data_IF_765528818378
#
_entry.id   IF_765528818378
#
_cell.length_a   1.000
_cell.length_b   1.000
_cell.length_c   1.000
_cell.angle_alpha   90.00
_cell.angle_beta   90.00
_cell.angle_gamma   90.00
#
_symmetry.space_group_name_H-M   'P 1'
#
loop_
_entity.id
_entity.type
_entity.pdbx_description
1 polymer ?
#
# COMPACT_ATOMS: atom_id res chain seq x y z
N UNK A 1 79.40 -18.10 0.68
CA UNK A 1 78.66 -18.79 0.26
C UNK A 1 77.42 -19.00 -0.29
N UNK A 2 76.76 -18.43 -0.69
CA UNK A 2 75.44 -18.19 -1.26
C UNK A 2 74.80 -19.91 -1.07
N UNK A 3 73.63 -19.90 -0.17
CA UNK A 3 72.77 -21.17 -0.49
C UNK A 3 72.18 -21.64 -1.51
N UNK A 4 72.91 -22.77 -2.26
CA UNK A 4 71.77 -23.34 -3.35
C UNK A 4 70.72 -23.58 -3.35
N UNK A 5 69.84 -23.53 -2.64
CA UNK A 5 68.69 -23.86 -2.36
C UNK A 5 67.92 -21.98 -2.67
N UNK A 6 68.51 -21.43 -2.41
CA UNK A 6 68.15 -20.12 -2.38
C UNK A 6 68.42 -19.26 -3.64
N UNK A 7 69.44 -19.59 -4.21
CA UNK A 7 69.88 -19.68 -5.61
C UNK A 7 69.10 -20.28 -6.86
N UNK A 8 68.48 -21.46 -6.45
CA UNK A 8 67.56 -22.25 -7.51
C UNK A 8 66.27 -21.39 -7.44
N UNK A 9 65.73 -21.20 -6.22
CA UNK A 9 64.38 -20.04 -6.13
C UNK A 9 64.73 -18.71 -6.45
N UNK A 10 65.82 -18.14 -6.76
CA UNK A 10 65.98 -16.57 -7.40
C UNK A 10 66.13 -17.37 -9.13
N UNK A 11 66.57 -17.94 -9.51
CA UNK A 11 67.01 -18.36 -10.87
C UNK A 11 65.30 -18.82 -11.41
N UNK A 12 64.55 -19.58 -10.64
CA UNK A 12 63.26 -19.49 -11.20
C UNK A 12 62.53 -18.84 -11.31
N UNK A 13 62.56 -17.59 -10.06
CA UNK A 13 60.88 -16.69 -9.79
C UNK A 13 61.97 -15.34 -10.19
N UNK A 14 62.38 -14.89 -9.88
CA UNK A 14 63.38 -13.20 -9.77
C UNK A 14 64.10 -13.42 -11.12
N UNK A 15 65.27 -14.42 -11.45
CA UNK A 15 66.08 -13.85 -12.53
C UNK A 15 65.52 -13.32 -13.49
N UNK A 16 66.07 -12.20 -14.55
CA UNK A 16 65.64 -11.81 -15.32
C UNK A 16 66.51 -12.20 -16.61
N UNK A 17 67.67 -13.16 -16.45
CA UNK A 17 68.26 -13.68 -17.76
C UNK A 17 67.85 -14.93 -17.78
N UNK A 18 66.82 -15.89 -17.06
CA UNK A 18 66.55 -17.20 -17.62
C UNK A 18 65.46 -17.02 -18.31
N UNK A 19 65.98 -17.84 -19.01
CA UNK A 19 65.07 -18.06 -20.38
C UNK A 19 63.28 -18.88 -19.77
N UNK A 20 62.63 -18.31 -20.06
CA UNK A 20 61.10 -18.66 -20.06
C UNK A 20 60.21 -18.77 -20.44
N UNK A 21 59.20 -19.76 -21.04
CA UNK A 21 58.30 -19.68 -21.68
C UNK A 21 56.78 -18.37 -21.69
N UNK A 22 56.51 -17.98 -22.50
CA UNK A 22 55.48 -17.19 -22.46
C UNK A 22 54.71 -17.44 -21.72
N UNK A 23 54.21 -16.18 -21.02
CA UNK A 23 52.13 -16.78 -20.27
C UNK A 23 51.21 -17.15 -21.21
N UNK A 24 50.99 -17.17 -22.41
CA UNK A 24 50.05 -17.88 -23.47
C UNK A 24 50.57 -19.84 -23.61
N UNK A 25 51.93 -19.75 -22.90
CA UNK A 25 52.08 -21.40 -23.58
C UNK A 25 50.76 -22.34 -23.53
N UNK A 26 49.60 -22.05 -22.70
CA UNK A 26 48.47 -23.19 -22.06
C UNK A 26 47.88 -22.80 -23.63
N UNK A 27 47.68 -21.43 -23.97
CA UNK A 27 46.82 -21.30 -25.17
C UNK A 27 47.97 -21.86 -26.42
N UNK A 28 48.78 -22.14 -26.65
CA UNK A 28 49.77 -22.80 -27.98
C UNK A 28 50.51 -21.92 -27.75
N UNK A 29 51.06 -20.85 -27.58
CA UNK A 29 52.17 -20.12 -27.89
C UNK A 29 53.63 -21.00 -27.62
N UNK A 30 54.27 -20.75 -28.32
CA UNK A 30 55.62 -21.44 -28.62
C UNK A 30 56.76 -20.65 -28.03
N UNK A 31 57.01 -19.50 -28.06
CA UNK A 31 58.04 -19.10 -27.96
C UNK A 31 58.52 -18.74 -26.35
N UNK A 32 60.04 -18.94 -26.43
CA UNK A 32 60.65 -18.90 -25.11
C UNK A 32 61.63 -17.95 -25.04
N UNK A 33 61.99 -17.20 -24.03
CA UNK A 33 62.90 -15.93 -24.44
C UNK A 33 63.35 -15.54 -22.88
N UNK A 34 64.45 -15.07 -23.26
CA UNK A 34 64.58 -14.17 -21.40
C UNK A 34 63.74 -13.73 -20.56
N UNK A 35 63.29 -13.70 -19.14
CA UNK A 35 62.32 -12.84 -18.90
C UNK A 35 62.24 -11.37 -19.32
N UNK A 36 63.33 -10.76 -18.75
CA UNK A 36 63.45 -9.27 -19.14
C UNK A 36 62.87 -9.05 -20.97
N UNK A 37 63.35 -9.67 -22.27
CA UNK A 37 62.52 -9.91 -23.37
C UNK A 37 61.42 -10.45 -23.62
N UNK A 38 60.57 -11.05 -22.52
CA UNK A 38 59.13 -12.14 -22.17
C UNK A 38 58.30 -10.24 -22.68
N UNK A 39 58.59 -9.63 -21.80
CA UNK A 39 57.54 -8.83 -21.66
C UNK A 39 57.78 -7.86 -22.91
N UNK A 40 58.25 -7.31 -23.40
CA UNK A 40 58.07 -6.91 -25.25
C UNK A 40 57.31 -7.76 -26.07
N UNK A 41 57.23 -9.15 -26.08
CA UNK A 41 56.75 -10.45 -26.52
C UNK A 41 55.26 -10.51 -26.38
N UNK A 42 54.81 -10.14 -25.12
CA UNK A 42 53.80 -10.29 -23.96
C UNK A 42 52.32 -9.50 -25.22
N UNK A 43 52.91 -7.94 -24.94
CA UNK A 43 52.28 -6.83 -25.53
C UNK A 43 52.17 -6.99 -26.78
N UNK A 44 52.96 -7.73 -27.49
CA UNK A 44 52.93 -8.35 -29.47
C UNK A 44 52.15 -9.89 -29.47
N UNK A 45 52.08 -10.36 -28.87
CA UNK A 45 51.73 -11.62 -28.90
C UNK A 45 50.32 -11.67 -28.90
N UNK A 46 50.14 -12.75 -30.42
CA UNK A 46 48.39 -13.06 -30.59
C UNK A 46 47.72 -13.61 -29.77
N UNK A 47 48.56 -14.55 -28.66
CA UNK A 47 47.61 -14.94 -27.86
C UNK A 47 47.23 -14.34 -26.53
N UNK A 48 47.68 -12.75 -26.21
CA UNK A 48 46.89 -11.95 -25.57
C UNK A 48 45.75 -12.25 -25.83
N UNK A 49 44.91 -12.04 -26.64
CA UNK A 49 43.35 -11.88 -26.64
C UNK A 49 42.89 -13.41 -25.79
N UNK A 50 43.42 -14.48 -26.30
CA UNK A 50 43.10 -15.41 -25.50
C UNK A 50 43.15 -15.53 -23.73
N UNK A 51 44.32 -14.24 -23.25
CA UNK A 51 43.84 -14.44 -21.83
C UNK A 51 42.67 -13.57 -21.28
N UNK A 52 42.37 -13.00 -22.36
CA UNK A 52 40.97 -12.29 -21.58
C UNK A 52 39.84 -12.81 -21.83
N UNK A 53 39.69 -13.96 -23.07
CA UNK A 53 38.45 -15.14 -23.10
C UNK A 53 38.53 -16.13 -22.16
N UNK A 54 39.91 -16.24 -22.05
CA UNK A 54 40.31 -17.76 -21.36
C UNK A 54 39.62 -17.47 -19.88
N UNK A 55 39.99 -16.18 -19.62
CA UNK A 55 39.25 -15.39 -18.12
C UNK A 55 37.98 -15.35 -17.96
N UNK A 56 37.44 -15.17 -18.84
CA UNK A 56 35.81 -14.73 -19.07
C UNK A 56 35.48 -16.28 -18.90
N UNK A 57 36.03 -17.15 -19.50
CA UNK A 57 35.27 -18.56 -20.23
C UNK A 57 35.37 -18.93 -18.44
N UNK A 58 37.00 -18.86 -17.54
CA UNK A 58 36.69 -19.21 -16.43
C UNK A 58 35.73 -18.57 -14.90
N UNK A 59 35.41 -17.47 -15.19
CA UNK A 59 34.31 -16.14 -14.87
C UNK A 59 33.09 -17.41 -15.06
N UNK A 60 32.60 -17.72 -16.41
CA UNK A 60 31.82 -18.31 -16.46
C UNK A 60 31.21 -19.53 -16.24
N UNK A 61 32.11 -21.01 -16.22
CA UNK A 61 32.53 -21.60 -15.91
C UNK A 61 32.49 -22.06 -14.31
N UNK A 62 32.78 -21.04 -13.37
CA UNK A 62 32.23 -20.76 -11.71
C UNK A 62 30.84 -20.44 -12.04
N UNK A 63 30.68 -19.45 -12.55
CA UNK A 63 29.53 -19.26 -12.55
C UNK A 63 28.14 -20.27 -12.76
N UNK A 64 28.43 -20.67 -13.85
CA UNK A 64 27.40 -22.28 -14.19
C UNK A 64 28.01 -23.20 -13.40
N UNK A 65 28.68 -23.71 -12.53
CA UNK A 65 28.86 -24.52 -11.55
C UNK A 65 27.92 -24.15 -10.34
N UNK A 66 27.99 -22.96 -9.93
CA UNK A 66 27.40 -22.14 -8.87
C UNK A 66 25.79 -22.25 -8.96
N UNK A 67 25.72 -22.02 -10.06
CA UNK A 67 24.09 -22.37 -10.41
C UNK A 67 23.79 -23.51 -10.43
N UNK A 68 24.25 -24.58 -10.99
CA UNK A 68 24.16 -25.65 -11.27
C UNK A 68 24.17 -26.67 -9.74
N UNK A 69 24.76 -25.69 -8.79
CA UNK A 69 24.59 -26.14 -7.26
C UNK A 69 23.21 -25.88 -7.03
N UNK A 70 23.49 -24.22 -7.31
CA UNK A 70 21.93 -23.85 -6.43
C UNK A 70 20.67 -24.72 -7.01
N UNK A 71 20.34 -24.43 -8.38
CA UNK A 71 19.40 -25.87 -9.14
C UNK A 71 18.99 -27.41 -8.35
N UNK A 72 20.61 -27.84 -7.78
CA UNK A 72 20.34 -29.11 -7.53
C UNK A 72 19.89 -29.00 -5.86
N UNK A 73 20.47 -27.88 -5.52
CA UNK A 73 19.67 -27.81 -4.23
C UNK A 73 18.08 -27.42 -3.77
N UNK A 74 17.72 -26.82 -4.63
CA UNK A 74 16.23 -26.32 -5.11
C UNK A 74 15.73 -27.99 -5.36
N UNK A 75 16.39 -28.10 -6.52
CA UNK A 75 15.78 -29.84 -6.67
C UNK A 75 15.37 -31.03 -5.40
N UNK A 76 16.47 -31.01 -4.67
CA UNK A 76 16.60 -31.62 -3.38
C UNK A 76 15.11 -31.31 -2.52
N UNK A 77 15.09 -29.40 -2.38
CA UNK A 77 13.97 -28.97 -1.90
C UNK A 77 12.44 -28.94 -2.31
N UNK A 78 12.81 -29.48 -4.07
CA UNK A 78 10.80 -29.62 -4.40
C UNK A 78 10.69 -31.30 -3.82
N UNK A 79 11.97 -32.39 -4.22
CA UNK A 79 11.85 -33.53 -3.61
C UNK A 79 11.39 -33.68 -2.20
N UNK A 80 12.16 -32.59 -1.41
CA UNK A 80 11.78 -32.71 0.26
C UNK A 80 10.17 -32.40 0.38
N UNK A 81 9.55 -31.23 -0.48
CA UNK A 81 8.53 -30.70 -0.15
C UNK A 81 7.12 -31.53 -1.15
N UNK A 82 7.92 -32.27 -2.05
CA UNK A 82 7.11 -33.59 -2.51
C UNK A 82 6.83 -34.51 -1.71
N UNK A 83 8.14 -35.00 -1.05
CA UNK A 83 8.09 -36.16 -0.16
C UNK A 83 6.99 -35.61 1.18
N UNK A 84 7.07 -34.38 2.00
CA UNK A 84 6.20 -34.04 2.78
C UNK A 84 4.72 -34.10 2.30
N UNK A 85 4.49 -33.12 1.34
CA UNK A 85 3.17 -33.29 0.19
C UNK A 85 2.69 -34.79 0.06
N UNK A 86 3.63 -35.72 -0.19
CA UNK A 86 2.90 -37.05 -0.75
C UNK A 86 2.99 -37.71 0.75
N UNK A 87 3.62 -38.07 1.83
CA UNK A 87 3.23 -37.99 3.15
C UNK A 87 1.97 -37.73 3.83
N UNK A 88 1.95 -36.43 4.03
CA UNK A 88 1.00 -35.46 3.80
C UNK A 88 -0.70 -35.86 3.46
N UNK A 89 -0.69 -35.57 1.61
CA UNK A 89 -1.32 -36.80 0.96
C UNK A 89 -2.34 -37.92 1.88
N UNK A 90 -0.55 -38.93 1.53
CA UNK A 90 -0.95 -40.04 2.45
C UNK A 90 -1.94 -40.66 3.66
N UNK A 91 -1.64 -39.46 4.23
CA UNK A 91 -2.04 -39.20 5.69
C UNK A 91 -3.54 -38.38 5.76
N UNK A 92 -3.40 -37.24 4.98
CA UNK A 92 -4.60 -36.14 4.68
C UNK A 92 -6.02 -36.74 4.68
N UNK A 93 -6.02 -37.47 3.43
CA UNK A 93 -7.57 -38.00 2.72
C UNK A 93 -7.92 -39.04 3.92
N UNK A 94 -6.55 -39.75 5.00
CA UNK A 94 -7.57 -40.32 6.13
C UNK A 94 -7.42 -39.80 7.56
N UNK A 95 -6.47 -38.13 7.60
CA UNK A 95 -5.95 -38.06 8.67
C UNK A 95 -7.05 -37.07 9.17
N UNK A 96 -7.81 -36.38 8.52
CA UNK A 96 -9.22 -35.57 8.90
C UNK A 96 -10.19 -36.13 9.12
N UNK A 97 -10.25 -37.67 8.62
CA UNK A 97 -10.90 -38.98 9.50
C UNK A 97 -10.26 -39.28 11.06
N UNK A 98 -8.66 -39.39 10.79
CA UNK A 98 -8.04 -40.34 12.18
C UNK A 98 -7.36 -39.24 12.93
N UNK A 99 -7.61 -37.69 12.95
CA UNK A 99 -6.95 -36.81 13.91
C UNK A 99 -8.48 -36.49 14.97
N UNK A 100 -9.47 -36.37 14.34
CA UNK A 100 -10.40 -36.53 15.08
C UNK A 100 -10.60 -36.89 16.36
N UNK A 101 -10.49 -36.53 17.98
CA UNK A 101 -10.26 -37.32 18.72
C UNK A 101 -11.86 -38.48 18.95
N UNK A 102 -12.49 -38.69 18.20
CA UNK A 102 -13.52 -39.41 18.35
C UNK A 102 -14.01 -40.51 17.03
N UNK A 103 -12.81 -40.67 16.26
CA UNK A 103 -12.36 -41.09 14.33
C UNK A 103 -11.94 -42.42 15.08
N UNK A 104 -11.65 -42.96 16.87
CA UNK A 104 -11.71 -44.32 16.96
C UNK A 104 -12.80 -45.27 17.15
N UNK A 105 -13.92 -44.87 17.40
CA UNK A 105 -15.40 -45.60 17.51
C UNK A 105 -15.99 -45.33 16.29
N UNK A 106 -15.72 -44.88 15.12
CA UNK A 106 -16.98 -44.13 14.11
C UNK A 106 -17.24 -45.70 13.60
N UNK A 107 -18.56 -46.31 13.30
CA UNK A 107 -18.79 -47.21 12.08
C UNK A 107 -20.13 -46.36 10.83
N UNK A 108 -19.20 -47.06 9.83
CA UNK A 108 -19.78 -46.70 8.56
C UNK A 108 -19.17 -45.10 8.27
N UNK A 109 -19.15 -45.23 6.79
CA UNK A 109 -18.56 -43.89 6.24
C UNK A 109 -19.20 -42.42 6.20
N UNK A 110 -20.66 -42.69 6.11
CA UNK A 110 -21.40 -41.67 6.31
C UNK A 110 -21.37 -41.09 8.05
N UNK A 111 -21.34 -41.39 8.92
CA UNK A 111 -21.10 -40.74 10.30
C UNK A 111 -19.97 -40.12 10.83
N UNK A 112 -19.18 -40.92 10.06
CA UNK A 112 -17.44 -39.59 9.30
C UNK A 112 -17.69 -38.85 9.08
N UNK A 113 -18.44 -38.37 7.91
CA UNK A 113 -18.18 -37.42 7.09
C UNK A 113 -19.40 -36.48 8.11
N UNK A 114 -20.27 -37.23 8.50
CA UNK A 114 -21.28 -35.78 9.45
C UNK A 114 -20.41 -35.68 10.55
N UNK A 115 -19.66 -36.14 11.35
CA UNK A 115 -18.46 -35.47 12.28
C UNK A 115 -17.60 -34.90 12.04
N UNK A 116 -17.16 -34.84 10.79
CA UNK A 116 -16.61 -33.14 10.25
C UNK A 116 -17.12 -32.24 9.44
N UNK A 117 -18.65 -32.42 9.29
CA UNK A 117 -19.62 -31.66 9.04
C UNK A 117 -20.13 -30.43 10.37
N UNK A 118 -20.08 -31.68 11.24
CA UNK A 118 -20.24 -30.99 12.65
C UNK A 118 -19.51 -29.83 13.18
N UNK A 119 -17.48 -30.41 13.19
CA UNK A 119 -16.34 -29.61 13.50
C UNK A 119 -16.33 -28.48 12.64
N UNK A 120 -16.89 -28.68 11.34
CA UNK A 120 -16.51 -27.23 10.64
C UNK A 120 -17.40 -26.21 11.07
N UNK A 121 -18.87 -26.47 11.19
CA UNK A 121 -19.68 -26.10 11.68
C UNK A 121 -19.46 -25.58 13.33
N UNK A 122 -18.82 -26.03 14.04
CA UNK A 122 -18.41 -25.33 15.41
C UNK A 122 -16.95 -24.55 15.49
N UNK A 123 -15.83 -24.83 14.28
CA UNK A 123 -15.18 -23.54 13.66
C UNK A 123 -15.70 -22.60 13.21
N UNK A 124 -16.76 -22.50 12.22
CA UNK A 124 -17.50 -21.51 11.42
C UNK A 124 -17.97 -20.47 12.79
N UNK A 125 -18.90 -20.86 13.50
CA UNK A 125 -19.10 -20.28 15.06
C UNK A 125 -18.10 -19.71 15.93
N UNK A 126 -16.92 -21.28 16.13
CA UNK A 126 -15.88 -20.05 16.84
C UNK A 126 -15.73 -19.04 16.06
N UNK A 127 -15.23 -18.81 14.96
CA UNK A 127 -14.50 -17.92 13.70
C UNK A 127 -15.73 -16.41 13.60
N UNK A 128 -17.46 -16.80 13.59
CA UNK A 128 -18.08 -15.90 13.50
C UNK A 128 -18.10 -15.29 15.20
N UNK A 129 -18.05 -15.83 15.96
CA UNK A 129 -17.60 -15.18 17.45
C UNK A 129 -16.64 -14.33 17.73
N UNK A 130 -15.56 -14.85 17.06
CA UNK A 130 -14.59 -14.10 17.37
C UNK A 130 -14.42 -12.49 16.38
N UNK A 131 -15.25 -12.60 15.32
CA UNK A 131 -15.63 -11.59 14.39
C UNK A 131 -16.17 -10.80 14.98
N UNK A 132 -17.21 -11.06 15.55
CA UNK A 132 -17.82 -10.07 16.53
C UNK A 132 -17.50 -9.23 17.52
N UNK A 133 -16.64 -10.19 18.14
CA UNK A 133 -15.77 -9.49 19.39
C UNK A 133 -15.19 -8.70 18.90
N UNK A 134 -14.36 -8.78 17.37
CA UNK A 134 -13.27 -7.98 17.24
C UNK A 134 -14.46 -6.67 16.56
N UNK A 135 -15.05 -6.38 16.23
CA UNK A 135 -16.01 -5.88 15.60
C UNK A 135 -16.54 -4.86 16.96
N UNK A 136 -16.71 -5.52 17.93
CA UNK A 136 -16.84 -4.89 18.96
C UNK A 136 -16.12 -4.26 19.54
N UNK A 137 -14.58 -4.44 19.80
CA UNK A 137 -13.26 -3.99 20.02
C UNK A 137 -13.52 -2.38 18.99
N UNK A 138 -13.10 -2.97 17.66
CA UNK A 138 -13.08 -1.70 16.69
C UNK A 138 -14.09 -0.59 16.84
N UNK A 139 -15.29 -1.04 17.26
CA UNK A 139 -16.72 0.36 17.09
C UNK A 139 -16.21 0.57 18.31
N UNK A 140 -15.22 0.09 19.69
CA UNK A 140 -15.26 0.91 21.17
C UNK A 140 -13.73 1.61 20.71
N UNK A 141 -12.94 1.60 19.83
CA UNK A 141 -11.76 1.87 19.56
C UNK A 141 -12.24 3.49 18.78
N UNK A 142 -12.67 3.25 17.58
CA UNK A 142 -13.25 3.87 17.02
C UNK A 142 -14.13 4.71 17.81
N UNK A 143 -15.10 4.67 18.54
CA UNK A 143 -15.86 5.30 19.30
C UNK A 143 -14.68 6.27 20.38
N UNK A 144 -13.85 6.06 20.84
CA UNK A 144 -12.71 6.92 21.89
C UNK A 144 -12.76 7.84 20.82
N UNK A 145 -11.94 7.48 19.73
CA UNK A 145 -10.74 8.29 18.97
C UNK A 145 -12.23 9.80 18.49
N UNK A 146 -13.60 9.83 18.14
CA UNK A 146 -14.20 9.92 17.74
C UNK A 146 -15.22 11.38 18.84
N UNK A 147 -14.97 10.47 19.96
CA UNK A 147 -15.59 11.26 20.91
C UNK A 147 -14.73 12.53 21.52
N UNK A 148 -13.46 13.08 21.24
CA UNK A 148 -12.78 13.86 21.87
C UNK A 148 -12.90 14.82 20.49
N UNK A 149 -13.16 14.83 19.40
CA UNK A 149 -12.70 15.27 17.85
C UNK A 149 -14.67 16.15 18.00
N UNK A 150 -15.24 15.16 18.32
CA UNK A 150 -16.59 15.82 18.47
C UNK A 150 -16.74 16.80 19.38
N UNK A 151 -16.29 16.68 20.81
CA UNK A 151 -16.77 17.61 21.94
C UNK A 151 -15.41 18.91 21.46
N UNK A 152 -14.21 18.73 20.59
CA UNK A 152 -13.84 20.23 19.70
C UNK A 152 -14.60 20.76 19.34
N UNK A 153 -15.28 20.28 18.35
CA UNK A 153 -16.37 20.61 16.90
C UNK A 153 -17.32 21.41 17.89
N UNK A 154 -17.99 20.55 19.15
CA UNK A 154 -19.23 21.47 19.72
C UNK A 154 -18.95 22.49 20.65
N UNK A 155 -17.23 22.73 20.87
CA UNK A 155 -16.59 24.13 21.80
C UNK A 155 -16.46 24.70 20.69
N UNK A 156 -15.83 24.36 19.43
CA UNK A 156 -15.75 25.29 18.41
C UNK A 156 -17.15 26.23 17.72
N UNK A 157 -18.45 25.20 17.84
CA UNK A 157 -19.48 25.60 16.91
C UNK A 157 -19.67 26.65 18.46
N UNK A 158 -19.48 26.65 19.36
CA UNK A 158 -20.10 27.12 20.56
C UNK A 158 -19.46 29.07 20.46
N UNK A 159 -18.06 28.70 20.14
CA UNK A 159 -17.16 29.80 19.88
C UNK A 159 -17.32 30.69 19.22
N UNK A 160 -18.03 29.97 17.60
CA UNK A 160 -18.74 30.44 16.61
C UNK A 160 -19.95 31.35 17.07
N UNK A 161 -20.39 30.64 17.94
CA UNK A 161 -21.83 31.40 18.10
C UNK A 161 -21.54 32.97 18.93
N UNK A 162 -20.40 33.32 20.05
CA UNK A 162 -20.00 34.60 20.51
C UNK A 162 -19.13 35.26 19.57
N UNK A 163 -18.60 34.48 18.78
CA UNK A 163 -18.34 35.50 17.33
C UNK A 163 -18.92 36.12 16.28
N UNK A 164 -19.56 35.34 15.78
CA UNK A 164 -20.90 35.82 15.37
C UNK A 164 -21.98 37.09 16.40
N UNK A 165 -22.11 37.01 17.20
CA UNK A 165 -22.36 37.76 18.49
C UNK A 165 -21.80 38.86 18.03
N UNK A 166 -20.23 38.86 18.44
CA UNK A 166 -19.49 40.25 18.69
C UNK A 166 -19.73 40.76 17.07
N UNK A 167 -19.90 40.14 16.24
CA UNK A 167 -19.32 40.53 14.91
C UNK A 167 -21.08 41.14 14.73
N UNK A 168 -21.84 40.62 14.89
CA UNK A 168 -23.48 41.56 14.76
C UNK A 168 -23.28 42.60 15.40
N UNK A 169 -22.80 42.47 16.86
CA UNK A 169 -22.79 43.81 17.87
C UNK A 169 -21.97 44.85 17.31
N UNK A 170 -20.82 44.44 16.58
CA UNK A 170 -19.75 45.25 15.92
C UNK A 170 -20.25 45.62 14.76
N UNK A 171 -20.93 44.98 13.90
CA UNK A 171 -21.80 45.79 12.83
C UNK A 171 -23.32 46.62 12.92
N UNK A 172 -23.72 46.62 14.54
CA UNK A 172 -24.76 47.64 14.79
C UNK A 172 -24.08 48.60 15.15
N UNK A 173 -22.85 48.42 16.01
CA UNK A 173 -21.93 49.75 16.68
C UNK A 173 -21.58 50.69 15.40
N UNK A 174 -20.74 49.73 14.17
CA UNK A 174 -20.49 50.70 13.51
C UNK A 174 -21.65 51.44 12.52
N UNK A 175 -22.81 50.49 12.63
CA UNK A 175 -24.04 51.14 11.64
C UNK A 175 -24.76 52.51 12.45
N UNK A 176 -24.64 52.14 14.27
CA UNK A 176 -24.72 53.47 14.73
C UNK A 176 -24.01 55.04 14.98
N UNK A 177 -22.52 54.58 14.60
CA UNK A 177 -21.44 55.56 14.23
C UNK A 177 -21.81 55.77 12.98
N UNK A 178 -22.01 55.11 12.09
CA UNK A 178 -22.20 56.06 10.79
C UNK A 178 -23.49 56.72 10.61
N UNK A 179 -24.84 56.11 11.32
CA UNK A 179 -26.19 57.25 11.36
C UNK A 179 -25.59 58.10 12.30
N UNK A 180 -24.61 58.61 13.44
CA UNK A 180 -24.66 59.50 14.40
C UNK A 180 -23.62 60.15 13.10
N UNK A 181 -22.86 59.50 12.78
CA UNK A 181 -21.57 60.82 11.75
C UNK A 181 -22.55 61.44 10.38
N UNK A 182 -23.59 60.74 10.35
CA UNK A 182 -24.61 61.50 9.06
C UNK A 182 -25.38 62.04 9.90
N UNK A 183 -25.89 62.39 10.87
CA UNK A 183 -26.88 63.38 11.79
C UNK A 183 -25.73 64.43 12.19
N UNK A 184 -24.55 64.12 12.60
CA UNK A 184 -23.70 65.28 12.48
C UNK A 184 -23.19 65.94 11.41
N UNK A 185 -22.67 65.46 10.08
CA UNK A 185 -23.10 66.06 9.39
C UNK A 185 -24.21 66.77 8.76
N UNK A 186 -26.19 66.09 8.70
CA UNK A 186 -26.81 66.69 8.50
C UNK A 186 -26.98 68.23 9.08
N UNK A 187 -26.62 68.17 10.79
CA UNK A 187 -26.25 69.21 11.33
C UNK A 187 -25.35 70.65 10.75
N UNK A 188 -24.57 70.16 10.04
CA UNK A 188 -23.22 71.02 9.19
C UNK A 188 -23.54 71.15 7.71
N UNK A 189 -24.38 70.28 7.26
CA UNK A 189 -24.69 70.70 5.76
C UNK A 189 -26.15 70.82 5.86
N UNK A 190 -27.03 71.78 5.65
CA UNK A 190 -28.46 71.50 5.24
C UNK A 190 -29.39 72.39 5.68
N UNK A 191 -28.97 73.75 5.65
CA UNK A 191 -30.13 74.86 5.60
C UNK A 191 -29.86 75.21 3.77
N UNK A 192 -30.76 74.92 3.17
CA UNK A 192 -30.87 75.41 1.81
C UNK A 192 -32.10 73.90 1.11
N UNK A 193 -32.97 74.14 0.49
CA UNK A 193 -34.05 75.21 0.68
C UNK A 193 -35.20 75.12 0.00
N UNK A 194 -36.36 75.18 0.14
CA UNK A 194 -37.51 75.34 -0.23
C UNK A 194 -37.86 75.62 -1.33
N UNK A 195 -38.88 74.50 -2.62
CA UNK A 195 -39.27 74.90 -3.81
C UNK A 195 -39.73 73.99 -4.27
N UNK A 196 -41.58 73.37 -3.88
CA UNK A 196 -42.84 73.43 -4.99
C UNK A 196 -42.36 73.19 -5.96
N UNK A 197 -43.78 72.67 -6.05
CA UNK A 197 -44.48 72.17 -7.72
C UNK A 197 -44.01 70.59 -7.87
N UNK A 198 -45.13 69.91 -8.14
CA UNK A 198 -46.84 69.83 -8.16
C UNK A 198 -47.42 68.50 -8.97
N UNK A 199 -48.24 68.21 -8.69
CA UNK A 199 -48.96 67.38 -9.47
C UNK A 199 -48.85 65.90 -10.49
N UNK A 200 -49.19 64.95 -10.15
CA UNK A 200 -50.47 64.59 -10.34
C UNK A 200 -51.11 62.67 -10.82
N UNK A 201 -52.06 62.52 -10.44
CA UNK A 201 -52.24 60.81 -11.12
C UNK A 201 -51.99 59.78 -10.87
N UNK A 202 -52.03 58.93 -10.16
CA UNK A 202 -53.20 58.01 -10.15
C UNK A 202 -53.26 56.65 -10.91
N UNK A 203 -53.80 55.61 -10.50
CA UNK A 203 -53.51 53.90 -11.12
C UNK A 203 -53.23 52.81 -10.11
N UNK A 204 -53.66 52.69 -9.19
CA UNK A 204 -54.75 51.57 -8.93
C UNK A 204 -54.64 50.42 -8.02
N UNK A 205 -54.30 49.98 -7.33
CA UNK A 205 -55.21 48.92 -6.83
C UNK A 205 -55.00 47.42 -7.17
N UNK A 206 -55.02 46.61 -6.66
CA UNK A 206 -55.44 46.01 -4.79
C UNK A 206 -54.98 44.42 -4.55
N UNK A 207 -54.51 43.89 -3.53
CA UNK A 207 -55.21 42.72 -2.77
C UNK A 207 -54.43 42.34 -2.82
N UNK A 208 -53.46 41.29 -2.09
CA UNK A 208 -54.31 40.91 -1.15
C UNK A 208 -53.44 39.60 -0.07
N UNK A 209 -53.17 39.30 0.75
CA UNK A 209 -53.49 38.17 2.05
C UNK A 209 -52.27 37.01 1.57
N UNK A 210 -51.74 36.26 2.95
CA UNK A 210 -51.46 35.07 2.89
C UNK A 210 -49.81 34.79 2.71
N UNK A 211 -49.12 34.68 3.61
CA UNK A 211 -47.89 33.45 3.94
C UNK A 211 -47.65 32.69 3.55
N UNK A 212 -46.25 32.57 3.06
CA UNK A 212 -45.80 31.66 3.33
C UNK A 212 -44.70 31.01 4.22
N UNK A 213 -44.67 29.96 5.12
CA UNK A 213 -43.79 29.72 6.11
C UNK A 213 -42.80 28.93 5.12
N UNK A 214 -41.55 28.62 5.48
CA UNK A 214 -40.43 27.64 5.17
C UNK A 214 -40.08 26.93 6.21
N UNK A 215 -40.48 25.64 6.63
CA UNK A 215 -40.17 24.62 7.55
C UNK A 215 -39.86 23.43 6.70
N UNK A 216 -38.79 22.40 6.75
CA UNK A 216 -38.58 21.32 6.18
C UNK A 216 -38.29 20.53 7.06
N UNK A 217 -38.92 19.63 7.75
CA UNK A 217 -38.23 18.81 8.53
C UNK A 217 -39.17 17.43 8.81
N UNK A 218 -38.76 16.13 7.40
CA UNK A 218 -39.01 14.98 7.43
C UNK A 218 -40.29 14.35 6.96
N UNK A 219 -39.84 13.19 6.67
CA UNK A 219 -41.13 11.87 6.63
C UNK A 219 -42.08 12.05 5.39
N UNK A 220 -42.17 11.09 4.49
CA UNK A 220 -42.61 9.66 4.70
C UNK A 220 -43.83 9.59 4.21
N UNK A 221 -44.19 8.25 3.40
CA UNK A 221 -45.37 7.94 2.79
C UNK A 221 -45.05 8.28 1.48
N UNK A 222 -45.82 6.63 0.78
CA UNK A 222 -45.93 6.19 -0.08
C UNK A 222 -47.44 6.37 -0.65
N UNK A 223 -47.63 5.70 -1.82
CA UNK A 223 -48.36 5.70 -2.83
C UNK A 223 -47.89 4.70 -4.15
N UNK A 224 -48.07 3.21 -3.68
CA UNK A 224 -50.16 2.49 -4.04
C UNK A 224 -49.95 3.03 -5.80
N UNK A 225 -49.65 2.85 -6.88
CA UNK A 225 -49.81 2.38 -8.10
C UNK A 225 -50.19 0.86 -8.52
N UNK A 226 -51.69 0.71 -8.31
CA UNK A 226 -52.07 -0.50 -8.74
C UNK A 226 -52.79 -0.55 -10.23
N UNK A 227 -53.50 -1.54 -10.82
CA UNK A 227 -53.98 -1.83 -12.02
C UNK A 227 -52.98 -2.22 -13.23
N UNK A 228 -53.10 -3.73 -13.73
CA UNK A 228 -53.83 -4.46 -14.22
C UNK A 228 -53.07 -5.74 -14.54
N UNK A 229 -54.21 -6.95 -14.71
CA UNK A 229 -53.89 -8.34 -15.43
C UNK A 229 -53.08 -8.74 -16.14
N UNK A 230 -53.13 -10.04 -16.35
CA UNK A 230 -53.21 -10.86 -17.38
C UNK A 230 -52.07 -12.22 -17.48
N UNK A 231 -53.34 -13.14 -17.34
CA UNK A 231 -53.34 -14.49 -17.59
C UNK A 231 -51.61 -15.36 -17.76
N UNK A 232 -51.44 -16.68 -17.86
CA UNK A 232 -52.42 -17.95 -16.92
C UNK A 232 -51.54 -19.09 -17.55
N UNK A 233 -51.86 -20.29 -16.88
CA UNK A 233 -51.37 -21.47 -17.03
C UNK A 233 -49.58 -21.67 -17.32
N UNK A 234 -49.34 -22.99 -17.34
CA UNK A 234 -49.87 -24.30 -16.49
C UNK A 234 -48.32 -25.14 -16.36
#
# INVERSE_FOLDING_TARGET
MVPMPAMNKHVLDECLEFAAPCKYTDFGCRQTAKRQQLRTHHESCPYQVCDVIGQTLKRQEAEMKRLQRENDRRDKQIEELQRQFQEQQSGSSLDIMRLSPYSRKIGTAEEAVMGVYEDVERRIETVKKDLTDLEGRQTVMVLNEVMPIKNEITEIRSNLGILKMHVAWLMNKSREEVERSRLANRTMGGASGAGSGGSSSTGGSNGGGGTVRIVGRGRGGSDSEAEGPSTLRD
#
